data_IF_125945703707
#
_entry.id   IF_125945703707
#
_cell.length_a   1.000
_cell.length_b   1.000
_cell.length_c   1.000
_cell.angle_alpha   90.00
_cell.angle_beta   90.00
_cell.angle_gamma   90.00
#
_symmetry.space_group_name_H-M   'P 1'
#
loop_
_entity.id
_entity.type
_entity.pdbx_description
1 polymer ?
#
# COMPACT_ATOMS: atom_id res chain seq x y z
N UNK A 1 2.26 -27.25 -17.20
CA UNK A 1 2.09 -25.78 -16.85
C UNK A 1 1.98 -26.11 -15.33
N UNK A 2 3.82 -25.81 -15.14
CA UNK A 2 4.26 -25.99 -13.23
C UNK A 2 3.96 -25.12 -12.36
N UNK A 3 3.30 -25.43 -11.66
CA UNK A 3 2.88 -24.86 -10.13
C UNK A 3 3.82 -24.54 -9.72
N UNK A 4 3.85 -23.07 -9.88
CA UNK A 4 4.83 -21.94 -9.33
C UNK A 4 4.59 -22.15 -7.77
N UNK A 5 5.73 -22.28 -6.98
CA UNK A 5 6.23 -22.40 -5.73
C UNK A 5 4.81 -21.23 -4.45
N UNK A 6 4.24 -21.86 -3.41
CA UNK A 6 3.20 -20.95 -2.83
C UNK A 6 3.59 -19.17 -2.30
N UNK A 7 5.07 -19.46 -2.30
CA UNK A 7 5.96 -18.09 -2.04
C UNK A 7 6.01 -17.30 -3.68
N UNK A 8 5.36 -17.31 -4.85
CA UNK A 8 5.17 -17.07 -5.82
C UNK A 8 3.72 -16.42 -6.21
N UNK A 9 3.21 -16.93 -5.45
CA UNK A 9 1.26 -16.80 -5.83
C UNK A 9 0.84 -14.94 -6.26
N UNK A 10 1.81 -14.26 -4.85
CA UNK A 10 1.52 -12.66 -5.18
C UNK A 10 2.09 -12.25 -6.68
N UNK A 11 3.21 -13.05 -7.75
CA UNK A 11 3.28 -12.88 -8.69
C UNK A 11 2.24 -13.32 -9.55
N UNK A 12 1.14 -14.46 -9.34
CA UNK A 12 0.19 -14.28 -9.47
C UNK A 12 -0.80 -13.00 -10.10
N UNK A 13 -1.11 -12.29 -8.73
CA UNK A 13 -1.52 -11.23 -8.80
C UNK A 13 -0.51 -10.02 -10.21
N UNK A 14 0.23 -10.43 -10.53
CA UNK A 14 1.06 -9.41 -11.44
C UNK A 14 1.12 -10.05 -12.77
N UNK A 15 0.58 -11.71 -13.24
CA UNK A 15 0.83 -12.38 -14.14
C UNK A 15 -0.39 -12.45 -14.48
N UNK A 16 -1.07 -11.80 -15.35
CA UNK A 16 -2.14 -12.01 -16.67
C UNK A 16 -1.00 -12.22 -17.69
N UNK A 17 -1.17 -12.17 -19.31
CA UNK A 17 -0.47 -12.48 -20.33
C UNK A 17 0.47 -11.41 -20.27
N UNK A 18 1.10 -10.27 -19.62
CA UNK A 18 1.65 -9.21 -19.23
C UNK A 18 3.39 -9.49 -19.76
N UNK A 19 3.28 -10.61 -19.68
CA UNK A 19 5.06 -11.19 -20.66
C UNK A 19 4.83 -11.18 -21.65
N UNK A 20 3.26 -11.18 -22.59
CA UNK A 20 3.21 -11.73 -23.75
C UNK A 20 3.40 -9.99 -24.41
N UNK A 21 2.80 -9.15 -23.56
CA UNK A 21 2.69 -8.04 -23.96
C UNK A 21 4.15 -7.28 -23.62
N UNK A 22 4.99 -7.30 -22.63
CA UNK A 22 6.07 -6.72 -22.29
C UNK A 22 7.36 -7.52 -23.64
N UNK A 23 7.74 -8.19 -24.00
CA UNK A 23 8.18 -9.31 -24.94
C UNK A 23 7.72 -8.28 -26.30
N UNK A 24 6.19 -8.13 -26.84
CA UNK A 24 5.88 -7.35 -27.84
C UNK A 24 6.52 -6.14 -27.93
N UNK A 25 6.67 -5.28 -26.84
CA UNK A 25 7.28 -4.19 -26.59
C UNK A 25 8.90 -3.67 -26.78
N UNK A 26 9.28 -4.85 -26.29
CA UNK A 26 10.95 -5.29 -27.04
C UNK A 26 10.66 -5.60 -28.70
N UNK A 27 10.23 -6.32 -29.00
CA UNK A 27 10.20 -6.77 -30.42
C UNK A 27 9.82 -6.05 -31.37
N UNK A 28 9.21 -5.29 -31.26
CA UNK A 28 8.17 -4.23 -32.13
C UNK A 28 9.18 -2.69 -32.34
N UNK A 29 9.50 -2.63 -31.12
CA UNK A 29 9.91 -0.72 -30.75
C UNK A 29 11.69 -0.94 -30.28
N UNK A 30 12.08 -1.82 -30.10
CA UNK A 30 13.49 -1.78 -29.95
C UNK A 30 13.78 -1.21 -28.50
N UNK A 31 12.55 -1.23 -27.60
CA UNK A 31 12.40 -0.59 -26.11
C UNK A 31 13.21 -1.30 -25.49
N UNK A 32 14.62 -2.16 -25.30
CA UNK A 32 14.66 -3.34 -24.70
C UNK A 32 14.75 -2.97 -23.34
N UNK A 33 14.67 -1.24 -22.52
CA UNK A 33 15.18 -0.91 -21.20
C UNK A 33 14.32 0.41 -21.44
N UNK A 34 13.47 0.47 -19.53
CA UNK A 34 13.25 1.74 -19.52
C UNK A 34 13.35 1.66 -17.87
N UNK A 35 13.38 2.94 -17.43
CA UNK A 35 13.68 3.21 -16.07
C UNK A 35 12.77 2.03 -15.08
N UNK A 36 13.25 1.83 -13.72
CA UNK A 36 12.78 1.03 -13.13
C UNK A 36 11.94 1.07 -12.31
N UNK A 37 11.36 2.30 -11.98
CA UNK A 37 9.69 2.56 -11.47
C UNK A 37 8.54 2.73 -12.57
N UNK A 38 9.11 2.97 -14.24
CA UNK A 38 8.25 2.58 -15.02
C UNK A 38 8.29 1.50 -15.25
N UNK A 39 9.37 0.40 -15.02
CA UNK A 39 8.87 -1.30 -15.05
C UNK A 39 8.18 -1.71 -13.97
N UNK A 40 8.30 -1.29 -12.71
CA UNK A 40 7.80 -1.49 -11.59
C UNK A 40 5.98 -1.09 -11.76
N UNK A 41 5.89 0.11 -12.51
CA UNK A 41 4.21 0.29 -12.84
C UNK A 41 3.78 -0.63 -14.33
N UNK A 42 4.41 -0.94 -15.28
CA UNK A 42 3.95 -2.04 -16.17
C UNK A 42 3.70 -3.08 -15.56
N UNK A 43 4.24 -3.48 -14.58
CA UNK A 43 4.84 -5.01 -14.11
C UNK A 43 3.26 -5.01 -12.99
N UNK A 44 2.73 -3.99 -12.61
CA UNK A 44 1.72 -3.95 -11.54
C UNK A 44 0.37 -3.01 -12.06
N UNK A 45 0.40 -2.60 -13.30
CA UNK A 45 -0.57 -1.45 -13.98
C UNK A 45 -1.96 -3.01 -13.78
N UNK A 46 -3.18 -2.58 -15.31
CA UNK A 46 -4.05 -3.61 -15.67
C UNK A 46 -4.08 -3.86 -17.05
N UNK A 47 -4.63 -4.77 -17.45
CA UNK A 47 -4.29 -4.95 -19.09
C UNK A 47 -4.82 -3.50 -19.72
N UNK A 48 -5.69 -3.12 -19.47
CA UNK A 48 -6.22 -2.10 -20.42
C UNK A 48 -5.41 -1.01 -20.23
N UNK A 49 -4.87 -0.70 -19.54
CA UNK A 49 -3.65 0.07 -19.08
C UNK A 49 -2.28 -0.02 -20.42
N UNK A 50 -2.23 -1.46 -19.96
CA UNK A 50 -0.94 -1.74 -21.07
C UNK A 50 -1.45 -1.67 -22.57
N UNK A 51 -2.35 -1.46 -23.00
CA UNK A 51 -3.28 -1.59 -23.91
C UNK A 51 -3.38 -0.43 -24.55
N UNK A 52 -3.31 0.57 -23.65
CA UNK A 52 -3.34 2.08 -23.97
C UNK A 52 -1.58 2.35 -23.93
N UNK A 53 -1.55 2.25 -23.03
CA UNK A 53 0.32 2.58 -23.56
C UNK A 53 0.74 2.15 -24.56
N UNK A 54 0.13 0.71 -25.12
CA UNK A 54 0.93 0.21 -26.76
C UNK A 54 0.51 1.22 -27.48
N UNK A 55 -0.96 1.51 -27.62
CA UNK A 55 -1.18 2.51 -28.44
C UNK A 55 -0.74 3.62 -28.89
N UNK A 56 -0.46 4.40 -27.06
CA UNK A 56 0.14 5.69 -27.29
C UNK A 56 1.94 5.67 -27.72
N UNK A 57 2.68 4.94 -27.63
CA UNK A 57 3.57 4.17 -27.78
C UNK A 57 4.07 4.18 -29.66
N UNK A 58 2.69 3.78 -29.90
CA UNK A 58 2.83 3.66 -31.27
C UNK A 58 3.09 4.55 -32.19
N UNK A 59 1.83 5.79 -31.27
CA UNK A 59 1.59 7.42 -31.84
C UNK A 59 2.94 8.41 -31.60
N UNK A 60 3.29 8.06 -30.61
CA UNK A 60 4.42 9.20 -30.09
C UNK A 60 5.68 8.61 -29.82
N UNK A 61 5.80 7.13 -29.88
CA UNK A 61 7.24 6.66 -29.69
C UNK A 61 7.82 7.51 -28.43
N UNK A 62 8.86 7.79 -27.98
CA UNK A 62 9.93 7.68 -26.98
C UNK A 62 9.07 8.94 -26.23
N UNK A 63 7.71 9.95 -26.67
CA UNK A 63 7.23 10.97 -25.66
C UNK A 63 5.77 10.04 -24.76
N UNK A 64 5.56 8.99 -25.47
CA UNK A 64 4.64 7.98 -24.08
C UNK A 64 5.47 7.32 -23.17
N UNK A 65 6.61 7.55 -23.53
CA UNK A 65 7.67 6.83 -21.89
C UNK A 65 7.84 8.03 -21.09
N UNK A 66 8.24 8.81 -21.68
CA UNK A 66 8.12 10.50 -20.94
C UNK A 66 7.01 10.75 -20.27
N UNK A 67 6.18 11.02 -20.67
CA UNK A 67 4.76 11.11 -20.04
C UNK A 67 4.81 9.78 -19.23
N UNK A 68 4.60 8.89 -19.20
CA UNK A 68 4.49 7.46 -18.34
C UNK A 68 5.35 8.24 -17.14
N UNK A 69 6.85 7.73 -17.63
CA UNK A 69 7.50 8.52 -16.56
C UNK A 69 7.17 9.48 -15.41
N UNK A 70 6.87 10.67 -15.86
CA UNK A 70 6.50 11.09 -14.89
C UNK A 70 5.19 11.24 -13.98
N UNK A 71 3.84 10.53 -15.02
CA UNK A 71 2.73 10.17 -13.82
C UNK A 71 3.34 8.77 -13.18
N UNK A 72 3.94 7.66 -13.29
CA UNK A 72 4.73 6.78 -12.12
C UNK A 72 5.47 7.67 -11.09
N UNK A 73 6.53 8.12 -11.23
CA UNK A 73 7.24 8.67 -10.17
C UNK A 73 6.15 10.46 -9.55
N UNK A 74 5.24 10.44 -9.83
CA UNK A 74 4.71 11.51 -8.90
C UNK A 74 3.59 10.46 -8.32
N UNK A 75 2.69 9.05 -8.91
CA UNK A 75 2.42 8.20 -7.99
C UNK A 75 2.42 7.61 -6.96
N UNK A 76 4.03 6.99 -6.99
CA UNK A 76 4.49 6.30 -6.56
C UNK A 76 5.28 7.78 -5.33
N UNK A 77 5.43 9.06 -5.41
CA UNK A 77 6.13 9.69 -4.89
C UNK A 77 4.86 10.42 -4.08
N UNK A 78 3.72 10.28 -4.46
CA UNK A 78 2.37 10.71 -3.06
C UNK A 78 2.15 9.33 -2.53
N UNK A 79 2.28 8.39 -2.72
CA UNK A 79 2.24 6.97 -1.43
C UNK A 79 3.34 7.22 -1.05
N UNK A 80 4.78 7.63 -1.00
CA UNK A 80 5.42 7.59 -0.09
C UNK A 80 5.91 8.74 0.55
N UNK A 81 4.77 9.84 0.24
CA UNK A 81 4.42 11.24 1.15
C UNK A 81 6.13 12.25 0.93
N UNK A 82 6.99 11.49 -0.19
CA UNK A 82 8.47 12.13 -0.53
C UNK A 82 8.09 13.45 -1.32
N UNK A 83 7.07 14.15 -1.30
CA UNK A 83 6.66 15.60 -1.91
C UNK A 83 7.11 16.76 -1.19
N UNK A 84 7.37 16.26 0.19
CA UNK A 84 7.94 17.14 1.04
C UNK A 84 9.23 17.63 1.60
N UNK A 85 10.13 18.32 0.49
CA UNK A 85 11.45 18.94 0.64
C UNK A 85 11.75 20.10 -0.51
N UNK A 86 10.35 20.71 -1.06
CA UNK A 86 11.15 22.08 -1.36
C UNK A 86 10.25 23.17 -0.81
N UNK A 87 10.48 24.03 -0.59
CA UNK A 87 9.95 25.21 0.26
C UNK A 87 9.71 25.18 1.91
N UNK A 88 10.30 25.57 2.70
CA UNK A 88 10.78 26.15 3.98
C UNK A 88 11.42 25.68 4.65
N UNK A 89 12.69 26.52 4.87
CA UNK A 89 13.56 26.72 5.98
C UNK A 89 12.06 27.82 6.56
N UNK A 90 11.88 27.92 7.12
CA UNK A 90 11.38 28.32 9.05
C UNK A 90 10.83 27.73 10.14
N UNK A 91 11.30 27.96 10.71
CA UNK A 91 10.96 27.52 12.38
C UNK A 91 10.82 26.03 12.83
N UNK A 92 12.37 25.65 13.46
CA UNK A 92 12.98 25.11 14.39
C UNK A 92 11.96 25.70 15.20
N UNK A 93 11.69 24.48 16.20
CA UNK A 93 11.39 24.91 17.50
C UNK A 93 10.58 23.91 18.05
N UNK A 94 10.29 23.18 18.98
CA UNK A 94 9.85 22.68 20.03
C UNK A 94 8.03 22.32 20.03
N UNK A 95 7.27 21.72 20.21
CA UNK A 95 6.71 21.24 21.31
C UNK A 95 6.55 19.71 21.71
N UNK A 96 6.51 19.22 23.09
CA UNK A 96 6.41 17.65 23.25
C UNK A 96 4.88 17.14 23.12
N UNK A 97 4.62 16.03 23.37
CA UNK A 97 3.16 15.06 24.08
C UNK A 97 2.24 16.00 24.55
N UNK A 98 1.09 15.88 23.80
CA UNK A 98 0.45 16.15 24.54
C UNK A 98 -1.37 14.93 24.80
N UNK A 99 -0.39 14.08 26.06
CA UNK A 99 -1.40 13.91 27.15
C UNK A 99 -3.07 14.49 27.07
N UNK A 100 -3.91 13.64 26.58
CA UNK A 100 -4.97 14.69 26.96
C UNK A 100 -5.87 13.71 28.16
N UNK A 101 -5.49 13.98 29.06
CA UNK A 101 -6.43 13.78 30.59
C UNK A 101 -7.43 14.97 30.17
N UNK A 102 -8.74 15.00 30.07
CA UNK A 102 -10.10 15.34 30.23
C UNK A 102 -10.97 14.95 31.77
N UNK A 103 -10.57 15.84 32.60
CA UNK A 103 -11.31 15.81 33.74
C UNK A 103 -12.56 16.13 33.83
N UNK A 104 -13.57 15.23 33.76
CA UNK A 104 -14.94 16.07 33.25
C UNK A 104 -15.82 16.00 34.65
N UNK A 105 -16.32 16.93 36.00
CA UNK A 105 -16.95 16.78 36.83
C UNK A 105 -18.42 16.35 36.28
N UNK A 106 -18.95 15.75 37.47
CA UNK A 106 -20.04 15.08 37.14
C UNK A 106 -21.50 15.68 36.95
N UNK A 107 -22.45 14.68 37.12
CA UNK A 107 -24.28 14.99 36.77
C UNK A 107 -24.80 15.54 35.69
N UNK A 108 -25.33 14.29 34.82
CA UNK A 108 -26.63 14.34 34.70
C UNK A 108 -26.97 13.30 33.90
N UNK A 109 -27.93 12.40 34.62
CA UNK A 109 -28.45 11.17 34.37
C UNK A 109 -29.26 10.63 33.03
N UNK A 110 -29.24 9.49 32.13
CA UNK A 110 -29.81 9.48 31.09
C UNK A 110 -29.23 9.80 29.60
N UNK A 111 -29.21 8.76 29.13
CA UNK A 111 -29.06 8.32 27.22
C UNK A 111 -27.44 8.94 27.19
N UNK A 112 -26.21 7.86 27.69
CA UNK A 112 -24.46 7.79 27.54
C UNK A 112 -24.82 6.84 26.28
N UNK A 113 -25.12 7.97 25.21
CA UNK A 113 -24.29 7.35 23.61
C UNK A 113 -22.70 7.74 23.79
N UNK A 114 -22.31 7.10 24.30
CA UNK A 114 -20.83 6.62 24.57
C UNK A 114 -20.73 7.02 23.17
N UNK A 115 -20.09 8.02 22.96
CA UNK A 115 -19.66 8.39 21.23
C UNK A 115 -18.13 8.05 21.09
N UNK A 116 -17.84 5.98 21.02
CA UNK A 116 -16.63 5.56 20.63
C UNK A 116 -16.02 6.09 19.65
N UNK A 117 -14.83 6.70 19.97
CA UNK A 117 -13.92 6.85 19.31
C UNK A 117 -13.25 5.73 18.09
N UNK A 118 -12.88 5.65 17.07
CA UNK A 118 -12.63 5.16 15.81
C UNK A 118 -11.25 3.98 16.85
N UNK A 119 -10.72 4.62 17.44
CA UNK A 119 -9.60 3.77 18.22
C UNK A 119 -10.08 2.49 19.39
N UNK A 120 -11.29 2.93 19.78
CA UNK A 120 -11.99 2.04 20.68
C UNK A 120 -12.74 1.41 20.14
N UNK A 121 -13.73 1.57 18.97
CA UNK A 121 -14.32 0.27 17.95
C UNK A 121 -13.40 -0.24 17.38
N UNK A 122 -12.05 -0.19 16.95
CA UNK A 122 -10.59 -0.96 16.57
C UNK A 122 -10.29 -1.86 17.49
N UNK A 123 -10.03 -1.20 18.42
CA UNK A 123 -9.79 -2.00 19.74
C UNK A 123 -10.78 -3.40 20.20
N UNK A 124 -12.43 -2.86 20.02
CA UNK A 124 -13.09 -3.68 20.22
C UNK A 124 -12.89 -5.06 19.29
N UNK A 125 -12.83 -5.01 18.28
CA UNK A 125 -13.14 -5.33 17.18
C UNK A 125 -11.93 -6.57 17.20
N UNK A 126 -10.97 -5.79 17.58
CA UNK A 126 -9.29 -6.72 17.77
C UNK A 126 -8.67 -7.46 18.82
N UNK A 127 -10.20 -7.22 20.23
CA UNK A 127 -9.76 -7.85 21.26
C UNK A 127 -8.53 -7.04 22.48
N UNK A 128 -8.28 -6.00 22.05
CA UNK A 128 -7.17 -5.15 22.08
C UNK A 128 -5.71 -5.93 21.74
N UNK A 129 -5.69 -6.63 20.32
CA UNK A 129 -4.42 -7.41 20.49
C UNK A 129 -4.19 -7.17 18.89
N UNK A 130 -3.02 -7.83 17.98
CA UNK A 130 -2.41 -7.38 17.46
C UNK A 130 -3.18 -8.58 16.12
N UNK A 131 -4.26 -8.20 15.55
CA UNK A 131 -4.84 -9.04 14.27
C UNK A 131 -4.27 -10.04 13.45
N UNK A 132 -2.73 -10.12 14.01
CA UNK A 132 -2.01 -10.91 12.99
C UNK A 132 -1.43 -12.12 14.09
N UNK A 133 -0.81 -11.77 15.15
CA UNK A 133 -0.14 -12.52 16.18
C UNK A 133 -1.27 -13.21 17.18
N UNK A 134 -1.88 -11.96 17.76
CA UNK A 134 -3.29 -12.08 18.67
C UNK A 134 -2.33 -12.18 20.07
N UNK A 135 -1.40 -11.95 20.32
CA UNK A 135 -0.44 -12.34 21.58
C UNK A 135 -0.07 -11.08 22.15
N UNK A 136 0.09 -9.37 20.90
CA UNK A 136 1.07 -8.36 21.73
C UNK A 136 0.20 -7.54 21.65
N UNK A 137 0.11 -6.16 22.35
CA UNK A 137 -0.53 -4.87 22.62
C UNK A 137 -0.55 -4.44 21.11
N UNK A 138 -1.95 -3.99 20.91
CA UNK A 138 -2.08 -3.54 19.65
C UNK A 138 -1.75 -1.92 19.50
N UNK A 139 -1.08 -1.91 18.06
CA UNK A 139 -1.26 -0.47 17.44
C UNK A 139 -2.05 -0.13 16.77
N UNK A 140 -2.33 1.40 16.44
CA UNK A 140 -3.82 1.34 15.40
C UNK A 140 -2.70 1.14 14.27
N UNK A 141 -2.93 1.21 12.85
CA UNK A 141 -2.32 1.10 11.82
C UNK A 141 -3.06 1.68 10.57
N UNK A 142 -3.29 2.65 10.36
CA UNK A 142 -3.61 2.96 8.89
C UNK A 142 -2.91 2.42 7.50
N UNK A 143 -4.12 1.96 6.68
CA UNK A 143 -4.04 1.51 5.61
C UNK A 143 -3.75 2.15 4.47
N UNK A 144 -4.97 2.90 4.24
CA UNK A 144 -4.59 4.30 3.56
C UNK A 144 -3.71 5.63 4.61
N UNK A 145 -2.56 5.88 4.28
CA UNK A 145 -2.15 6.98 4.69
C UNK A 145 -2.92 8.15 4.97
N UNK A 146 -3.01 8.62 6.24
CA UNK A 146 -4.04 9.74 6.16
C UNK A 146 -3.64 11.06 5.01
N UNK A 147 -2.26 11.11 4.70
CA UNK A 147 -1.66 12.49 3.75
C UNK A 147 -2.37 12.18 2.54
N UNK A 148 -2.75 10.87 2.30
CA UNK A 148 -3.67 10.95 0.84
C UNK A 148 -5.23 11.40 1.02
N UNK A 149 -5.64 10.92 2.42
CA UNK A 149 -6.86 11.41 2.71
C UNK A 149 -6.98 12.79 2.61
N UNK A 150 -6.17 13.85 3.22
CA UNK A 150 -6.61 15.45 3.73
C UNK A 150 -6.72 16.06 2.60
N UNK A 151 -8.12 16.54 2.38
CA UNK A 151 -8.28 17.39 1.33
C UNK A 151 -8.07 18.87 1.06
N UNK A 152 -8.30 19.66 0.11
CA UNK A 152 -7.89 20.18 -1.23
C UNK A 152 -7.21 21.72 -0.94
N UNK A 153 -6.87 21.70 0.36
CA UNK A 153 -5.81 23.24 0.22
C UNK A 153 -5.04 23.35 -0.29
N UNK A 154 -4.19 22.23 -0.84
CA UNK A 154 -2.63 22.46 -1.50
C UNK A 154 -3.07 21.30 -3.28
N UNK A 155 -4.34 21.06 -3.25
CA UNK A 155 -4.63 20.11 -4.18
C UNK A 155 -3.77 18.69 -4.82
N UNK A 156 -3.02 18.21 -3.70
CA UNK A 156 -1.78 17.08 -3.77
C UNK A 156 -2.84 15.66 -4.00
N UNK A 157 -3.76 15.57 -2.85
CA UNK A 157 -4.26 14.28 -2.48
C UNK A 157 -5.40 13.93 -3.89
N UNK A 158 -5.88 14.90 -4.57
CA UNK A 158 -6.84 14.68 -5.68
C UNK A 158 -6.01 14.51 -7.02
N UNK A 159 -4.88 15.42 -7.25
CA UNK A 159 -3.82 14.57 -8.11
C UNK A 159 -3.60 12.96 -8.04
N UNK A 160 -3.25 11.95 -6.95
CA UNK A 160 -2.66 11.11 -6.67
C UNK A 160 -3.99 10.16 -7.18
N UNK A 161 -5.04 10.27 -6.55
CA UNK A 161 -6.29 9.38 -6.92
C UNK A 161 -6.19 9.35 -8.30
N UNK A 162 -6.42 10.72 -9.28
CA UNK A 162 -6.41 10.78 -10.55
C UNK A 162 -5.07 9.86 -11.35
N UNK A 163 -4.02 9.90 -10.87
CA UNK A 163 -3.13 9.13 -11.23
C UNK A 163 -3.05 7.46 -11.39
N UNK A 164 -3.85 7.20 -10.30
CA UNK A 164 -4.25 5.95 -10.01
C UNK A 164 -5.39 5.16 -11.42
N UNK A 165 -6.37 6.40 -11.58
CA UNK A 165 -6.89 6.02 -12.81
C UNK A 165 -6.17 5.71 -14.47
N UNK A 166 -5.15 6.27 -14.63
CA UNK A 166 -4.37 5.87 -15.31
C UNK A 166 -3.88 4.61 -15.33
N UNK A 167 -3.26 3.80 -14.42
CA UNK A 167 -2.60 2.20 -14.27
C UNK A 167 -3.68 0.91 -14.07
N UNK A 168 -4.96 1.15 -13.89
CA UNK A 168 -5.93 0.98 -12.62
C UNK A 168 -7.45 1.00 -13.70
N UNK A 169 -8.33 -0.06 -13.90
CA UNK A 169 -9.21 0.38 -14.31
C UNK A 169 -10.28 0.88 -13.29
N UNK A 170 -10.77 2.41 -13.76
CA UNK A 170 -11.40 3.24 -13.07
C UNK A 170 -12.64 2.93 -11.81
N UNK A 171 -13.33 1.81 -12.29
CA UNK A 171 -14.11 0.65 -11.46
C UNK A 171 -13.37 0.46 -9.91
N UNK A 172 -12.00 0.27 -10.42
CA UNK A 172 -11.28 -0.31 -9.22
C UNK A 172 -11.33 0.88 -8.35
N UNK A 173 -10.44 2.01 -8.91
CA UNK A 173 -9.75 2.98 -8.17
C UNK A 173 -11.20 3.90 -7.21
N UNK A 174 -12.30 3.81 -8.00
CA UNK A 174 -13.43 4.34 -7.43
C UNK A 174 -13.79 3.16 -6.14
N UNK A 175 -13.87 1.63 -6.25
CA UNK A 175 -13.29 0.88 -5.20
C UNK A 175 -12.67 1.20 -3.95
N UNK A 176 -11.55 1.43 -4.96
CA UNK A 176 -10.38 1.71 -3.10
C UNK A 176 -11.04 3.23 -2.52
N UNK A 177 -11.65 4.27 -3.44
CA UNK A 177 -11.82 5.21 -2.66
C UNK A 177 -13.39 5.15 -1.98
N UNK A 178 -14.22 4.13 -1.93
CA UNK A 178 -15.44 3.74 -1.03
C UNK A 178 -15.53 4.16 0.30
N UNK A 179 -14.52 3.04 0.68
CA UNK A 179 -14.51 3.09 2.17
C UNK A 179 -13.60 4.03 2.86
N UNK A 180 -13.15 5.09 2.55
CA UNK A 180 -12.21 6.36 3.15
C UNK A 180 -13.71 7.37 2.57
N UNK A 181 -14.11 7.41 1.36
CA UNK A 181 -14.66 8.86 1.19
C UNK A 181 -15.93 8.94 0.91
N UNK A 182 -17.23 9.45 1.75
CA UNK A 182 -18.19 9.30 1.71
C UNK A 182 -19.14 9.23 0.23
N UNK A 183 -18.27 9.88 -0.48
CA UNK A 183 -18.92 10.16 -1.72
C UNK A 183 -17.45 9.64 -2.48
N UNK A 184 -17.35 9.04 -3.47
CA UNK A 184 -16.26 8.76 -4.08
C UNK A 184 -15.38 9.65 -5.32
N UNK A 185 -16.46 10.91 -5.61
CA UNK A 185 -16.13 12.04 -6.30
C UNK A 185 -16.16 13.12 -5.23
N UNK A 186 -16.56 13.42 -4.00
CA UNK A 186 -16.44 14.21 -3.09
C UNK A 186 -14.68 13.92 -2.26
N UNK A 187 -14.23 15.07 -1.81
CA UNK A 187 -13.10 14.43 -0.85
C UNK A 187 -13.24 14.59 0.65
N UNK A 188 -14.83 15.07 1.27
CA UNK A 188 -14.60 14.39 2.12
C UNK A 188 -14.30 12.99 3.07
N UNK A 189 -13.65 13.16 3.70
CA UNK A 189 -13.51 11.67 4.68
C UNK A 189 -14.01 11.26 5.62
N UNK A 190 -14.44 9.66 5.56
CA UNK A 190 -15.27 9.33 6.12
C UNK A 190 -15.01 9.10 7.52
N UNK A 191 -15.09 9.01 8.80
CA UNK A 191 -14.53 8.53 10.03
C UNK A 191 -15.05 6.98 10.10
N UNK A 192 -13.99 6.30 9.62
CA UNK A 192 -14.36 4.52 9.28
C UNK A 192 -13.40 3.81 9.87
N UNK A 193 -13.69 2.80 10.58
CA UNK A 193 -12.60 1.84 11.24
C UNK A 193 -11.97 1.24 9.60
N UNK A 194 -12.61 0.93 8.69
CA UNK A 194 -11.99 0.08 7.37
C UNK A 194 -11.15 0.36 7.02
N UNK A 195 -10.34 1.23 6.92
CA UNK A 195 -8.77 2.06 7.29
C UNK A 195 -7.71 1.91 8.02
N UNK A 196 -8.55 1.07 9.25
CA UNK A 196 -7.39 0.37 10.46
C UNK A 196 -7.58 -1.07 10.66
N UNK A 197 -5.96 -1.44 10.80
CA UNK A 197 -5.91 -2.87 11.03
C UNK A 197 -4.85 -2.43 12.75
N UNK A 198 -4.85 -3.32 13.81
CA UNK A 198 -4.16 -3.67 14.58
C UNK A 198 -2.91 -4.48 14.44
N UNK A 199 -1.72 -4.16 14.73
CA UNK A 199 -0.58 -4.82 14.69
C UNK A 199 0.67 -4.36 16.22
N UNK A 200 1.56 -5.36 16.01
CA UNK A 200 2.33 -5.36 17.18
C UNK A 200 3.38 -4.28 16.89
N UNK A 201 4.05 -3.76 17.73
CA UNK A 201 5.04 -3.06 17.41
C UNK A 201 5.78 -3.17 16.73
N UNK A 202 6.02 -4.55 16.36
CA UNK A 202 6.93 -4.81 15.55
C UNK A 202 6.75 -4.44 14.12
N UNK A 203 5.53 -5.47 13.91
CA UNK A 203 4.61 -5.10 12.78
C UNK A 203 4.45 -3.82 12.10
N UNK A 204 3.79 -3.32 13.04
CA UNK A 204 3.96 -1.90 12.97
C UNK A 204 4.71 -1.34 11.94
N UNK A 205 6.15 -1.39 11.89
CA UNK A 205 7.25 -0.83 11.64
C UNK A 205 7.38 -1.62 10.32
N UNK A 206 6.86 -2.43 10.37
CA UNK A 206 7.47 -3.16 8.67
C UNK A 206 6.23 -2.65 8.05
N UNK A 207 4.87 -2.20 8.48
CA UNK A 207 3.82 -2.05 7.90
C UNK A 207 3.86 -1.12 7.38
N UNK A 208 4.65 0.43 7.66
CA UNK A 208 5.12 1.42 8.15
C UNK A 208 6.30 1.96 6.80
N UNK A 209 7.50 0.76 7.00
CA UNK A 209 8.50 0.63 6.24
C UNK A 209 8.20 -0.02 4.99
N UNK A 210 7.14 -0.60 4.67
CA UNK A 210 6.57 -1.30 3.07
C UNK A 210 7.03 -2.78 3.36
N UNK A 211 8.04 -2.96 4.45
CA UNK A 211 8.29 -4.63 4.40
C UNK A 211 7.56 -5.27 4.49
N UNK A 212 6.02 -4.96 5.27
CA UNK A 212 5.44 -6.50 5.16
C UNK A 212 4.03 -5.42 4.48
N UNK A 213 3.18 -6.66 3.90
CA UNK A 213 1.93 -6.16 3.25
C UNK A 213 0.90 -7.44 3.78
N UNK A 214 -0.44 -7.14 3.70
CA UNK A 214 -1.75 -8.14 3.50
C UNK A 214 -2.31 -7.89 2.04
N UNK A 215 -2.11 -9.32 1.86
CA UNK A 215 -2.83 -9.49 0.18
C UNK A 215 -3.82 -10.15 0.61
N UNK A 216 -5.19 -9.28 0.20
CA UNK A 216 -6.55 -10.25 0.31
C UNK A 216 -6.58 -10.95 -0.21
N UNK A 217 -7.77 -11.91 0.27
CA UNK A 217 -8.36 -13.06 -1.02
C UNK A 217 -9.39 -12.68 -1.72
N UNK A 218 -8.92 -12.53 -3.20
CA UNK A 218 -10.15 -12.28 -4.01
C UNK A 218 -11.20 -13.43 -4.09
N UNK A 219 -11.30 -14.82 -3.77
CA UNK A 219 -12.08 -15.05 -3.60
C UNK A 219 -13.14 -14.92 -1.88
N UNK A 220 -12.53 -14.10 -1.17
CA UNK A 220 -13.41 -13.96 0.16
C UNK A 220 -13.84 -12.63 0.30
N UNK A 221 -14.11 -12.05 -0.94
CA UNK A 221 -14.66 -10.79 -0.80
C UNK A 221 -16.54 -10.70 -0.29
N UNK A 222 -17.26 -11.91 -0.23
CA UNK A 222 -18.91 -11.89 0.79
C UNK A 222 -18.89 -12.42 1.32
N UNK A 223 -17.70 -12.57 2.63
CA UNK A 223 -17.98 -12.82 3.72
C UNK A 223 -17.51 -11.70 4.38
N UNK A 224 -18.70 -11.17 5.24
CA UNK A 224 -18.72 -9.71 6.44
C UNK A 224 -17.54 -10.10 7.86
N UNK A 225 -17.59 -11.35 8.49
CA UNK A 225 -17.16 -12.08 9.58
C UNK A 225 -15.67 -12.13 9.34
N UNK A 226 -15.28 -13.23 8.38
CA UNK A 226 -13.91 -13.27 8.15
C UNK A 226 -13.41 -12.83 6.61
N UNK A 227 -12.03 -12.01 7.23
CA UNK A 227 -11.38 -11.72 5.77
C UNK A 227 -10.03 -12.41 5.52
N UNK A 228 -9.54 -13.40 5.17
CA UNK A 228 -8.52 -14.23 4.74
C UNK A 228 -7.50 -13.32 3.96
N UNK A 229 -6.26 -12.98 4.70
CA UNK A 229 -5.13 -12.22 4.24
C UNK A 229 -3.79 -13.24 3.81
N UNK A 230 -3.41 -12.51 3.04
CA UNK A 230 -1.88 -13.32 2.44
C UNK A 230 -1.12 -12.72 3.18
N UNK A 231 0.08 -12.99 4.23
CA UNK A 231 0.98 -12.61 4.96
C UNK A 231 2.24 -12.29 4.00
N UNK A 232 2.94 -11.86 3.54
CA UNK A 232 3.74 -10.61 2.54
C UNK A 232 4.75 -10.27 2.69
N UNK A 233 5.54 -11.06 2.53
CA UNK A 233 7.21 -9.71 2.98
C UNK A 233 7.92 -9.50 1.37
N UNK A 234 7.73 -8.25 1.18
CA UNK A 234 8.38 -7.64 0.16
C UNK A 234 10.01 -7.93 0.29
N UNK A 235 10.53 -7.59 -1.14
CA UNK A 235 12.28 -8.06 -1.24
C UNK A 235 12.79 -6.62 -0.49
N UNK A 236 14.06 -6.87 0.26
CA UNK A 236 14.78 -5.14 0.26
C UNK A 236 15.45 -5.53 -1.22
N UNK A 237 15.77 -4.25 -1.78
CA UNK A 237 16.20 -3.69 -3.12
C UNK A 237 16.96 -2.15 -3.09
N UNK A 238 18.31 -2.81 -3.44
CA UNK A 238 19.57 -1.42 -3.52
C UNK A 238 19.37 -0.94 -4.47
N UNK A 239 18.65 -0.87 -5.19
CA UNK A 239 18.44 -0.21 -6.81
C UNK A 239 18.21 0.94 -6.78
N UNK A 240 17.93 1.91 -8.00
CA UNK A 240 17.68 3.19 -7.68
C UNK A 240 15.99 3.20 -8.73
N UNK A 241 15.33 4.00 -8.61
CA UNK A 241 14.25 4.72 -9.57
C UNK A 241 14.85 4.92 -10.84
N UNK A 242 15.50 5.49 -11.20
CA UNK A 242 16.65 5.94 -12.62
C UNK A 242 16.99 4.59 -13.61
N UNK A 243 17.44 3.42 -12.18
CA UNK A 243 18.27 2.57 -12.83
C UNK A 243 17.76 2.17 -14.42
N UNK A 244 17.97 1.83 -15.37
CA UNK A 244 17.81 1.31 -16.86
C UNK A 244 17.44 -0.39 -16.21
N UNK A 245 16.30 -0.99 -16.19
CA UNK A 245 16.32 -2.15 -16.51
C UNK A 245 15.52 -2.97 -17.69
N UNK A 246 15.82 -3.98 -18.69
CA UNK A 246 15.08 -5.04 -19.09
C UNK A 246 13.95 -4.67 -18.59
N UNK A 247 12.49 -4.73 -19.74
CA UNK A 247 11.20 -4.75 -19.81
C UNK A 247 11.02 -6.47 -19.16
N UNK A 248 11.71 -7.00 -19.60
CA UNK A 248 11.42 -8.68 -19.66
C UNK A 248 12.19 -8.87 -18.16
N UNK A 249 12.69 -8.29 -17.23
CA UNK A 249 13.70 -8.45 -16.43
C UNK A 249 11.90 -9.04 -15.26
N UNK A 250 12.47 -9.98 -14.42
CA UNK A 250 10.96 -10.62 -13.59
C UNK A 250 11.33 -10.09 -12.29
N UNK A 251 10.45 -9.59 -11.73
CA UNK A 251 10.06 -9.10 -10.62
C UNK A 251 11.27 -10.20 -9.05
N UNK A 252 12.07 -9.33 -8.74
CA UNK A 252 12.60 -10.11 -7.51
C UNK A 252 11.75 -10.63 -6.06
N UNK A 253 12.33 -12.19 -5.58
CA UNK A 253 11.29 -12.96 -4.60
C UNK A 253 11.87 -12.03 -3.65
N UNK A 254 11.09 -12.14 -2.69
CA UNK A 254 11.68 -12.27 -1.11
C UNK A 254 12.32 -13.77 -0.84
N UNK A 255 13.56 -13.18 -0.49
CA UNK A 255 14.24 -14.15 0.02
C UNK A 255 13.82 -14.83 1.25
N UNK A 256 13.46 -15.87 1.92
CA UNK A 256 13.65 -16.09 3.01
C UNK A 256 14.31 -15.97 4.18
N UNK A 257 16.04 -15.91 3.60
CA UNK A 257 16.93 -15.96 4.92
C UNK A 257 16.76 -14.03 5.17
N UNK A 258 16.59 -13.33 3.96
CA UNK A 258 16.71 -12.17 4.08
C UNK A 258 15.35 -11.40 5.52
N UNK A 259 14.15 -12.46 4.90
CA UNK A 259 12.90 -11.97 5.56
C UNK A 259 13.08 -12.59 7.18
N UNK A 260 14.19 -13.68 7.32
CA UNK A 260 14.51 -14.31 8.84
C UNK A 260 15.34 -13.20 9.75
N UNK A 261 16.06 -12.40 9.07
CA UNK A 261 17.65 -11.74 9.68
C UNK A 261 16.43 -10.51 9.78
N UNK A 262 16.03 -9.91 8.86
CA UNK A 262 14.87 -8.54 8.79
C UNK A 262 13.95 -8.50 9.95
N UNK A 263 13.32 -9.50 10.57
CA UNK A 263 12.48 -9.95 11.44
C UNK A 263 13.09 -10.09 12.66
N UNK A 264 14.32 -10.67 12.29
CA UNK A 264 15.00 -11.57 13.96
C UNK A 264 14.15 -12.21 14.51
N UNK A 265 13.78 -13.54 13.78
CA UNK A 265 12.92 -14.87 13.61
C UNK A 265 13.06 -15.27 15.34
N UNK A 266 13.45 -14.87 16.34
CA UNK A 266 14.00 -14.99 17.54
C UNK A 266 12.55 -14.42 18.17
N UNK A 267 11.82 -13.32 17.70
CA UNK A 267 11.01 -13.65 18.53
C UNK A 267 9.60 -14.30 18.37
N UNK A 268 8.96 -15.21 19.63
CA UNK A 268 8.20 -15.89 20.02
C UNK A 268 6.86 -15.92 19.73
N UNK A 269 6.46 -14.60 19.30
CA UNK A 269 5.09 -14.11 18.77
C UNK A 269 5.18 -14.33 17.33
N UNK A 270 5.77 -14.88 16.61
CA UNK A 270 6.24 -14.96 15.20
C UNK A 270 6.33 -16.14 14.45
N UNK A 271 7.46 -17.25 15.52
CA UNK A 271 7.86 -18.56 15.26
C UNK A 271 7.31 -19.09 14.18
N UNK A 272 5.93 -19.38 13.84
CA UNK A 272 4.80 -20.23 13.23
C UNK A 272 4.34 -19.13 12.06
N UNK A 273 4.64 -17.81 12.00
CA UNK A 273 4.34 -17.35 10.80
C UNK A 273 5.49 -17.62 9.67
N UNK A 274 5.08 -18.15 8.52
CA UNK A 274 5.68 -18.18 7.06
C UNK A 274 5.39 -16.88 6.29
N UNK A 275 6.25 -16.74 5.38
CA UNK A 275 6.00 -15.76 4.35
C UNK A 275 5.27 -16.67 3.49
N UNK A 276 4.12 -15.61 3.00
CA UNK A 276 3.44 -16.56 2.39
C UNK A 276 2.23 -17.34 2.94
N UNK A 277 2.10 -17.09 4.38
CA UNK A 277 0.93 -18.05 5.12
C UNK A 277 -0.39 -17.44 4.95
N UNK A 278 -1.66 -18.13 4.87
CA UNK A 278 -2.88 -17.30 5.03
C UNK A 278 -3.51 -17.33 6.23
N UNK A 279 -3.35 -15.84 6.75
CA UNK A 279 -4.26 -15.63 8.08
C UNK A 279 -5.55 -15.14 8.01
N UNK A 280 -6.53 -15.49 8.73
CA UNK A 280 -7.90 -15.20 8.49
C UNK A 280 -7.58 -13.87 10.13
N UNK A 281 -8.47 -12.52 9.87
CA UNK A 281 -8.81 -11.33 9.97
C UNK A 281 -10.88 -11.84 10.35
N UNK A 282 -11.02 -11.45 11.78
CA UNK A 282 -11.89 -11.74 12.27
C UNK A 282 -12.62 -10.95 13.02
N UNK A 283 -14.41 -10.76 12.56
CA UNK A 283 -14.85 -9.63 13.87
C UNK A 283 -16.41 -10.43 13.94
N UNK A 284 -16.57 -10.00 15.51
CA UNK A 284 -17.64 -10.25 16.21
C UNK A 284 -18.53 -9.75 15.73
N UNK A 285 -18.87 -8.57 15.34
CA UNK A 285 -20.29 -7.40 14.87
C UNK A 285 -19.21 -7.10 13.09
N UNK A 286 -19.40 -7.86 12.32
CA UNK A 286 -19.80 -6.97 10.80
C UNK A 286 -19.94 -5.66 10.14
N UNK A 287 -21.73 -5.63 11.07
CA UNK A 287 -22.31 -4.17 10.69
C UNK A 287 -21.42 -2.90 11.92
N UNK A 288 -21.42 -3.23 13.14
CA UNK A 288 -20.61 -2.14 13.98
C UNK A 288 -19.31 -2.38 13.87
N UNK A 289 -18.68 -3.40 13.69
CA UNK A 289 -17.28 -3.39 13.82
C UNK A 289 -16.59 -4.33 12.90
N UNK A 290 -16.99 -3.63 11.14
CA UNK A 290 -16.40 -3.95 10.12
C UNK A 290 -14.70 -4.51 9.97
N UNK A 291 -14.65 -5.53 9.62
CA UNK A 291 -13.05 -5.62 9.29
C UNK A 291 -12.78 -4.40 8.59
N UNK A 292 -10.90 -4.57 8.58
CA UNK A 292 -9.84 -3.74 7.67
C UNK A 292 -10.85 -3.87 5.76
N UNK A 293 -11.32 -2.86 5.59
CA UNK A 293 -11.36 -3.04 3.47
C UNK A 293 -10.62 -4.23 2.73
N UNK A 294 -11.27 -4.74 1.79
CA UNK A 294 -10.57 -5.30 0.93
C UNK A 294 -9.90 -4.85 0.10
N UNK A 295 -10.75 -3.80 -0.73
CA UNK A 295 -10.28 -2.53 -0.83
C UNK A 295 -8.94 -1.98 -0.83
N UNK A 296 -8.74 -1.75 0.40
CA UNK A 296 -7.62 -1.03 0.91
C UNK A 296 -6.75 -1.55 0.99
N UNK A 297 -6.84 -2.91 1.66
CA UNK A 297 -5.63 -3.85 1.46
C UNK A 297 -5.31 -4.20 0.62
N UNK A 298 -5.92 -4.28 -0.95
CA UNK A 298 -5.31 -4.53 -2.27
C UNK A 298 -4.50 -2.89 -2.57
N UNK A 299 -4.94 -1.96 -2.07
CA UNK A 299 -4.64 -0.55 -2.85
C UNK A 299 -3.07 -0.92 -2.13
N UNK A 300 -3.36 -0.84 -0.98
CA UNK A 300 -1.81 -1.09 -0.06
C UNK A 300 -0.69 -2.07 -0.55
N UNK A 301 -1.37 -2.83 -0.56
CA UNK A 301 -0.58 -4.05 -1.28
C UNK A 301 -0.08 -3.79 -2.72
N UNK A 302 -1.19 -3.56 -3.68
CA UNK A 302 -0.78 -2.93 -4.88
C UNK A 302 0.15 -1.96 -5.13
N UNK A 303 0.36 -0.56 -4.00
CA UNK A 303 1.45 0.45 -4.18
C UNK A 303 2.54 0.15 -4.01
N UNK A 304 2.53 -0.39 -2.19
CA UNK A 304 3.93 -0.72 -1.53
C UNK A 304 4.72 -1.68 -2.55
N UNK A 305 4.19 -3.01 -3.26
CA UNK A 305 4.81 -3.48 -4.37
C UNK A 305 5.79 -2.87 -4.83
N UNK A 306 4.38 -1.73 -6.28
CA UNK A 306 5.36 -0.92 -6.71
C UNK A 306 6.18 -0.59 -6.55
N UNK A 307 6.31 0.41 -5.36
CA UNK A 307 7.48 0.89 -4.56
C UNK A 307 8.99 0.41 -4.37
N UNK A 308 8.16 -0.78 -3.59
CA UNK A 308 9.52 -1.72 -3.45
C UNK A 308 10.18 -2.36 -4.53
N UNK A 309 9.34 -2.86 -5.83
CA UNK A 309 9.92 -2.99 -7.19
C UNK A 309 10.90 -2.01 -7.78
N UNK A 310 10.21 -0.55 -7.58
CA UNK A 310 11.29 0.78 -8.24
C UNK A 310 12.44 0.86 -7.11
N UNK A 311 12.64 0.31 -6.40
CA UNK A 311 13.77 0.86 -5.34
C UNK A 311 13.74 2.10 -4.68
N UNK A 312 14.83 2.62 -4.17
CA UNK A 312 14.99 3.93 -4.16
C UNK A 312 14.85 5.37 -4.72
N UNK A 313 14.22 6.31 -4.43
CA UNK A 313 13.91 7.00 -5.00
C UNK A 313 15.19 7.76 -5.05
N UNK A 314 16.59 8.36 -4.77
CA UNK A 314 17.81 9.12 -4.97
C UNK A 314 19.22 7.50 -4.84
N UNK A 315 19.56 8.11 -5.21
CA UNK A 315 21.26 7.43 -5.31
C UNK A 315 21.68 8.16 -3.72
N UNK A 316 22.84 7.50 -2.58
CA UNK A 316 23.33 8.03 -1.73
C UNK A 316 24.27 8.96 -2.10
N UNK A 317 25.16 8.51 -3.35
CA UNK A 317 25.57 9.32 -3.98
C UNK A 317 25.21 11.50 -4.14
N UNK A 318 24.11 11.69 -3.83
CA UNK A 318 23.77 13.01 -3.66
C UNK A 318 23.84 13.94 -2.56
N UNK A 319 23.96 12.97 -1.31
CA UNK A 319 23.99 13.40 0.53
C UNK A 319 25.48 13.75 0.83
N UNK A 320 26.44 13.70 -0.21
CA UNK A 320 28.20 14.14 0.24
C UNK A 320 28.33 15.49 -0.56
N UNK A 321 27.59 16.32 -1.01
CA UNK A 321 27.65 17.55 -1.39
C UNK A 321 26.41 18.47 -0.48
N UNK A 322 26.85 18.80 0.70
CA UNK A 322 26.77 20.08 1.56
C UNK A 322 28.15 20.39 1.82
#
# INVERSE_FOLDING_TARGET
MTDLPDDIQYLKFLNGPRNVFLKHLVNARGVGVVPRHTWAALVGCDDQFLKTFIQNLDKNGNAAIQNSNVVVRAMLKGWLNTEKTSWSNIHDGLDDEKNTTSESNDDDDDDDVCIYTILDQVRRRDASKCAISSYSPSMLCEICPEHLLRSPVTGRSGFFWKYLEFFWDPRRVKAWKRPIFADPESPEVADTMRNYITLSPVLRKYWEWGYLVLRPNPKNIVNKYELKVQFVWLPQQNHFWKELVSVDLLPPLAERKAVAELVGFQSEQFKDLKPGDWITLTTPDPERLPLPSWELLELRFALTLLVRLAGNLESAKECDKV
#
